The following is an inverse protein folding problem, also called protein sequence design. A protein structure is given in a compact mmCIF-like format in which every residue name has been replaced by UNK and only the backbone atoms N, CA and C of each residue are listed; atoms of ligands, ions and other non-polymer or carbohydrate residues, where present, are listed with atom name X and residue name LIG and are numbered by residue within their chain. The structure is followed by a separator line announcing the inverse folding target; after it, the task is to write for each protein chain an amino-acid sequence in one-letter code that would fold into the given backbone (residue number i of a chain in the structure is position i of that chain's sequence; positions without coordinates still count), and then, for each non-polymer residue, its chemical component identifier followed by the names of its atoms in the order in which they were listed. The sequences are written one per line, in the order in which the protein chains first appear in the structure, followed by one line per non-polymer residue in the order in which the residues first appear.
data_IF_055197154657
#
_entry.id   IF_055197154657
#
_cell.length_a   1.000
_cell.length_b   1.000
_cell.length_c   1.000
_cell.angle_alpha   90.00
_cell.angle_beta   90.00
_cell.angle_gamma   90.00
#
_symmetry.space_group_name_H-M   'P 1'
#
loop_
_entity.id
_entity.type
_entity.pdbx_description
1 polymer ?
#
# COMPACT_ATOMS: atom_id res chain seq x y z
N UNK A 1 23.27 -24.43 -0.77
CA UNK A 1 22.61 -23.29 -1.40
C UNK A 1 21.20 -22.23 -1.01
N UNK A 2 22.09 -21.22 -0.88
CA UNK A 2 20.74 -20.33 0.12
C UNK A 2 19.76 -19.77 -1.17
N UNK A 3 18.46 -19.99 -0.35
CA UNK A 3 17.51 -19.63 -1.51
C UNK A 3 18.00 -18.35 -1.77
N UNK A 4 16.93 -17.86 -3.30
CA UNK A 4 17.29 -16.59 -3.63
C UNK A 4 16.19 -15.79 -2.75
N UNK A 5 16.35 -14.60 -2.33
CA UNK A 5 15.62 -13.97 -1.63
C UNK A 5 14.07 -13.26 -2.73
N UNK A 6 13.08 -13.20 -1.98
CA UNK A 6 11.93 -12.94 -2.29
C UNK A 6 12.20 -11.32 -2.42
N UNK A 7 11.58 -10.43 -3.77
CA UNK A 7 11.98 -9.03 -3.55
C UNK A 7 10.75 -8.61 -4.09
N UNK A 8 10.22 -7.61 -3.06
CA UNK A 8 9.24 -7.11 -2.76
C UNK A 8 9.58 -5.55 -3.10
N UNK A 9 8.74 -4.99 -4.22
CA UNK A 9 8.95 -3.67 -4.64
C UNK A 9 7.64 -2.59 -3.72
N UNK A 10 8.04 -2.00 -3.29
CA UNK A 10 6.79 -0.98 -2.23
C UNK A 10 6.83 0.06 -3.70
N UNK A 11 5.36 0.33 -3.33
CA UNK A 11 5.13 1.48 -4.68
C UNK A 11 4.25 2.62 -3.86
N UNK A 12 5.04 3.73 -3.69
CA UNK A 12 3.96 5.24 -3.28
C UNK A 12 3.88 5.81 -3.73
N UNK A 13 2.63 6.02 -4.76
CA UNK A 13 2.40 7.02 -6.06
C UNK A 13 0.91 6.90 -5.82
N UNK A 14 0.39 8.62 -6.26
CA UNK A 14 -0.43 9.14 -6.53
C UNK A 14 -0.94 7.68 -8.15
N UNK A 15 -2.52 7.63 -7.43
CA UNK A 15 -3.36 6.92 -8.60
C UNK A 15 -2.89 7.38 -10.45
N UNK A 16 -2.88 8.45 -10.85
CA UNK A 16 -2.65 8.62 -12.14
C UNK A 16 -1.09 8.50 -12.38
N UNK A 17 -0.17 8.74 -11.74
CA UNK A 17 1.41 8.09 -11.58
C UNK A 17 1.27 6.59 -12.04
N UNK A 18 0.87 6.21 -10.85
CA UNK A 18 0.67 4.70 -10.34
C UNK A 18 0.16 3.89 -11.93
N UNK A 19 -0.96 4.71 -12.88
CA UNK A 19 -1.23 4.03 -13.50
C UNK A 19 -0.47 4.33 -14.87
N UNK A 20 0.10 5.32 -15.13
CA UNK A 20 1.56 5.50 -16.27
C UNK A 20 2.43 4.75 -15.83
N UNK A 21 2.97 4.00 -14.37
CA UNK A 21 3.82 3.52 -14.74
C UNK A 21 3.56 1.98 -14.88
N UNK A 22 2.37 1.88 -14.67
CA UNK A 22 1.92 -0.08 -14.85
C UNK A 22 1.18 0.27 -16.17
N UNK A 23 0.93 1.16 -17.00
CA UNK A 23 0.83 0.83 -18.71
C UNK A 23 1.76 0.56 -19.14
N UNK A 24 3.09 0.59 -18.40
CA UNK A 24 4.17 0.24 -19.79
C UNK A 24 4.06 -1.44 -19.80
N UNK A 25 4.03 -2.19 -20.67
CA UNK A 25 4.10 -3.95 -20.39
C UNK A 25 5.47 -4.17 -19.88
N UNK A 26 6.51 -3.58 -20.48
CA UNK A 26 7.99 -3.53 -19.55
C UNK A 26 7.98 -4.18 -18.08
N UNK A 27 7.03 -2.88 -17.57
CA UNK A 27 7.48 -2.90 -16.16
C UNK A 27 6.83 -4.52 -15.32
N UNK A 28 5.30 -4.62 -16.16
CA UNK A 28 5.01 -6.37 -15.43
C UNK A 28 5.70 -7.30 -15.84
N UNK A 29 6.29 -7.18 -16.93
CA UNK A 29 7.15 -8.22 -17.59
C UNK A 29 8.76 -8.53 -16.50
N UNK A 30 8.99 -7.31 -16.57
CA UNK A 30 10.10 -7.37 -15.47
C UNK A 30 9.86 -7.63 -14.08
N UNK A 31 8.72 -7.54 -13.51
CA UNK A 31 8.76 -8.10 -12.23
C UNK A 31 8.12 -9.67 -12.12
N UNK A 32 7.99 -10.23 -13.30
CA UNK A 32 7.26 -11.30 -13.50
C UNK A 32 8.62 -11.89 -13.66
N UNK A 33 9.76 -11.38 -14.46
CA UNK A 33 11.24 -12.17 -14.48
C UNK A 33 11.91 -12.40 -13.36
N UNK A 34 11.49 -11.41 -12.44
CA UNK A 34 12.09 -11.21 -11.45
C UNK A 34 11.32 -12.24 -10.28
N UNK A 35 10.34 -12.48 -10.62
CA UNK A 35 9.80 -12.93 -9.60
C UNK A 35 9.30 -12.39 -8.21
N UNK A 36 9.18 -11.07 -8.44
CA UNK A 36 8.79 -10.01 -7.82
C UNK A 36 7.46 -9.94 -7.55
N UNK A 37 7.04 -9.21 -6.24
CA UNK A 37 5.75 -8.97 -5.61
C UNK A 37 5.71 -7.14 -5.49
N UNK A 38 4.62 -6.70 -5.26
CA UNK A 38 4.56 -5.31 -5.02
C UNK A 38 3.74 -5.20 -3.82
N UNK A 39 3.82 -4.07 -3.18
CA UNK A 39 3.59 -3.89 -2.15
C UNK A 39 3.13 -2.07 -2.29
N UNK A 40 1.59 -2.10 -2.47
CA UNK A 40 0.64 -0.64 -2.66
C UNK A 40 0.56 -0.17 -1.77
N UNK A 41 1.02 1.23 -1.47
CA UNK A 41 0.02 2.05 -0.77
C UNK A 41 -1.02 2.70 -1.46
N UNK A 42 -2.13 2.40 -0.53
CA UNK A 42 -3.69 2.66 -0.93
C UNK A 42 -3.84 4.36 -0.29
N UNK A 43 -3.34 5.01 -0.64
CA UNK A 43 -3.93 6.60 0.20
C UNK A 43 -5.04 6.98 -0.68
N UNK A 44 -5.73 6.19 -1.72
CA UNK A 44 -7.30 6.73 -2.19
C UNK A 44 -7.67 5.52 -2.58
N UNK A 45 -8.90 5.01 -2.80
CA UNK A 45 -9.81 4.12 -3.03
C UNK A 45 -10.61 4.66 -5.04
N UNK A 46 -9.61 5.12 -5.77
CA UNK A 46 -9.69 5.56 -7.21
C UNK A 46 -10.48 4.13 -7.70
N UNK A 47 -11.14 4.31 -9.03
CA UNK A 47 -11.11 3.24 -9.81
C UNK A 47 -9.79 3.12 -10.70
N UNK A 48 -8.92 4.43 -10.72
CA UNK A 48 -8.17 3.90 -11.41
C UNK A 48 -6.93 3.14 -10.75
N UNK A 49 -6.81 3.38 -9.28
CA UNK A 49 -6.12 2.35 -8.76
C UNK A 49 -6.71 1.06 -8.54
N UNK A 50 -7.62 0.84 -8.69
CA UNK A 50 -8.30 -0.63 -8.73
C UNK A 50 -7.62 -1.08 -10.46
N UNK A 51 -8.16 -0.44 -11.35
CA UNK A 51 -7.31 -1.01 -12.51
C UNK A 51 -5.67 -1.46 -12.50
N UNK A 52 -5.11 -0.37 -12.03
CA UNK A 52 -3.64 -1.12 -11.57
C UNK A 52 -3.29 -2.85 -11.30
N UNK A 53 -4.62 -2.28 -9.61
CA UNK A 53 -4.36 -4.08 -9.15
C UNK A 53 -4.94 -4.95 -9.79
N UNK A 54 -5.91 -4.51 -10.52
CA UNK A 54 -6.99 -5.97 -11.67
C UNK A 54 -5.59 -6.41 -12.45
N UNK A 55 -5.04 -5.56 -12.92
CA UNK A 55 -3.63 -5.66 -13.85
C UNK A 55 -2.87 -6.76 -13.44
N UNK A 56 -2.20 -6.24 -12.28
CA UNK A 56 -1.30 -7.04 -11.23
C UNK A 56 -1.84 -8.60 -11.02
N UNK A 57 -2.93 -8.87 -10.97
CA UNK A 57 -3.36 -9.93 -10.55
C UNK A 57 -3.61 -10.90 -11.76
N UNK A 58 -4.17 -9.90 -12.95
CA UNK A 58 -4.40 -11.05 -13.96
C UNK A 58 -3.26 -11.36 -14.64
N UNK A 59 -1.57 -10.33 -14.27
CA UNK A 59 -0.82 -11.28 -14.80
C UNK A 59 -0.06 -12.06 -13.77
N UNK A 60 -0.87 -12.61 -12.28
CA UNK A 60 -0.44 -13.15 -11.45
C UNK A 60 1.09 -12.52 -10.53
N UNK A 61 0.76 -11.50 -10.56
CA UNK A 61 1.91 -10.98 -9.50
C UNK A 61 1.22 -10.59 -8.02
N UNK A 62 2.16 -11.34 -7.29
CA UNK A 62 1.27 -11.08 -5.91
C UNK A 62 1.47 -9.37 -5.27
N UNK A 63 0.57 -8.80 -4.93
CA UNK A 63 0.39 -7.83 -4.55
C UNK A 63 0.00 -7.55 -2.85
N UNK A 64 0.42 -6.77 -1.97
CA UNK A 64 -0.31 -6.57 -0.66
C UNK A 64 -0.27 -5.18 -0.20
N UNK A 65 -1.77 -4.69 -0.38
CA UNK A 65 -2.48 -3.60 -0.10
C UNK A 65 -2.29 -3.19 1.22
N UNK A 66 -1.36 -1.75 1.18
CA UNK A 66 -1.11 -0.93 2.17
C UNK A 66 -2.29 0.29 2.59
N UNK A 67 -3.24 -0.18 3.01
CA UNK A 67 -4.08 1.49 3.17
C UNK A 67 -3.44 2.65 4.15
N UNK A 68 -4.21 3.54 3.59
CA UNK A 68 -3.31 4.78 4.22
C UNK A 68 -4.72 5.56 4.34
N UNK A 69 -4.18 6.97 5.03
CA UNK A 69 -5.08 7.68 4.77
C UNK A 69 -4.90 9.07 3.82
N UNK A 70 -6.04 9.46 3.59
CA UNK A 70 -5.29 10.74 2.80
C UNK A 70 -4.59 11.98 3.46
N UNK A 71 -3.60 12.24 2.51
CA UNK A 71 -2.44 13.27 3.18
C UNK A 71 -3.08 14.14 4.24
N UNK A 72 -4.32 14.55 3.93
CA UNK A 72 -5.15 15.54 4.36
C UNK A 72 -5.51 15.09 5.90
N UNK A 73 -5.59 13.52 5.81
CA UNK A 73 -5.79 13.19 7.60
C UNK A 73 -4.56 12.53 7.94
N UNK A 74 -3.38 13.10 7.72
CA UNK A 74 -2.25 12.59 8.70
C UNK A 74 -1.76 11.39 7.74
N UNK A 75 -2.11 10.92 6.67
CA UNK A 75 -1.64 9.84 5.88
C UNK A 75 -1.17 8.97 6.66
N UNK A 76 -0.09 8.73 7.37
CA UNK A 76 -0.16 7.01 7.76
C UNK A 76 -0.94 6.71 9.37
N UNK A 77 -1.32 5.25 9.81
CA UNK A 77 -1.60 5.18 10.84
C UNK A 77 -1.06 5.23 12.37
N UNK A 78 -1.59 5.81 13.06
CA UNK A 78 -0.94 6.49 14.71
C UNK A 78 -2.14 5.59 15.48
N UNK A 79 -1.58 5.95 16.93
CA UNK A 79 -2.43 5.82 18.17
C UNK A 79 -3.39 6.68 18.19
N UNK A 80 -3.30 7.88 17.56
CA UNK A 80 -3.98 8.74 17.61
C UNK A 80 -5.20 9.15 16.57
N UNK A 81 -5.19 8.19 15.35
CA UNK A 81 -6.39 8.17 14.52
C UNK A 81 -6.68 6.84 14.03
N UNK A 82 -6.66 5.98 15.56
CA UNK A 82 -6.73 4.67 15.38
C UNK A 82 -8.48 4.30 15.40
N UNK A 83 -9.47 5.47 15.67
CA UNK A 83 -10.90 5.35 15.21
C UNK A 83 -11.10 5.54 13.34
N UNK A 84 -10.28 6.83 13.03
CA UNK A 84 -10.27 7.10 11.19
C UNK A 84 -9.56 6.07 10.15
N UNK A 85 -8.64 5.45 11.28
CA UNK A 85 -7.37 4.24 10.30
C UNK A 85 -8.33 2.75 10.38
N UNK A 86 -9.85 2.74 11.30
CA UNK A 86 -10.60 1.35 11.04
C UNK A 86 -11.42 1.95 10.09
N UNK A 87 -12.20 3.29 9.88
CA UNK A 87 -12.89 3.77 8.71
C UNK A 87 -12.46 3.47 7.59
N UNK A 88 -11.26 3.69 7.23
CA UNK A 88 -10.48 3.67 6.74
C UNK A 88 -10.70 2.51 5.79
N UNK A 89 -9.59 1.06 6.86
CA UNK A 89 -9.76 -0.59 5.85
C UNK A 89 -10.87 -0.52 6.18
N UNK A 90 -12.16 -0.14 6.37
CA UNK A 90 -13.52 -0.49 6.01
C UNK A 90 -13.71 -0.19 4.50
N UNK A 91 -13.48 1.15 4.46
CA UNK A 91 -13.55 1.39 2.89
C UNK A 91 -12.61 0.51 2.15
N UNK A 92 -11.64 0.80 2.47
CA UNK A 92 -10.56 -0.24 1.53
C UNK A 92 -11.49 -1.49 1.41
N UNK A 93 -11.50 -2.49 2.69
CA UNK A 93 -12.60 -3.81 2.24
C UNK A 93 -13.52 -3.59 1.22
N UNK A 94 -14.61 -2.63 1.33
CA UNK A 94 -15.72 -2.09 0.00
C UNK A 94 -15.28 -1.82 -1.03
N UNK A 95 -14.39 -1.30 -1.34
CA UNK A 95 -13.66 -0.90 -2.74
C UNK A 95 -12.88 -2.55 -3.26
N UNK A 96 -12.08 -3.01 -2.04
CA UNK A 96 -11.73 -4.37 -2.77
C UNK A 96 -12.67 -5.25 -3.46
N UNK A 97 -13.75 -5.45 -2.62
CA UNK A 97 -15.08 -6.20 -2.88
C UNK A 97 -15.83 -6.00 -4.04
N UNK A 98 -16.04 -4.29 -4.47
CA UNK A 98 -16.78 -3.58 -5.63
C UNK A 98 -15.70 -4.08 -6.93
N UNK A 99 -14.62 -3.61 -6.51
CA UNK A 99 -13.94 -4.23 -7.96
C UNK A 99 -13.12 -5.90 -8.04
N UNK A 100 -13.30 -7.05 -7.01
CA UNK A 100 -12.85 -7.78 -7.22
C UNK A 100 -11.45 -7.78 -7.22
N UNK A 101 -10.89 -7.39 -5.97
CA UNK A 101 -9.38 -7.24 -5.96
C UNK A 101 -8.81 -8.18 -5.09
N UNK A 102 -7.76 -9.00 -5.43
CA UNK A 102 -7.23 -9.76 -4.71
C UNK A 102 -5.58 -9.55 -4.55
N UNK A 103 -5.54 -10.18 -2.92
CA UNK A 103 -4.70 -9.45 -1.96
C UNK A 103 -4.06 -10.56 -1.66
N UNK A 104 -2.25 -10.79 -1.71
CA UNK A 104 -1.37 -11.53 -1.29
C UNK A 104 -1.15 -11.62 0.49
N UNK A 105 -1.49 -9.78 0.42
CA UNK A 105 -1.65 -9.25 2.09
C UNK A 105 -2.34 -7.92 2.46
N UNK A 106 -2.41 -8.07 3.68
CA UNK A 106 -2.54 -6.50 3.82
C UNK A 106 -1.78 -5.86 4.91
N UNK A 107 -1.27 -5.03 4.90
CA UNK A 107 -0.44 -4.52 5.58
C UNK A 107 -0.53 -3.18 6.16
N UNK A 108 -0.13 -3.02 7.46
CA UNK A 108 -0.11 -1.54 8.05
C UNK A 108 0.97 -0.97 8.27
N UNK A 109 0.70 0.58 7.75
CA UNK A 109 1.87 1.19 8.02
C UNK A 109 1.87 2.22 9.23
N UNK A 110 2.25 2.19 10.33
CA UNK A 110 1.83 2.36 11.57
C UNK A 110 2.85 3.25 11.98
N UNK A 111 2.70 4.16 11.84
CA UNK A 111 3.93 5.40 12.44
C UNK A 111 4.15 6.27 13.81
N UNK A 112 4.93 6.26 14.32
CA UNK A 112 4.53 6.78 15.53
C UNK A 112 4.29 8.44 15.47
N UNK A 113 3.66 8.94 16.13
CA UNK A 113 3.04 10.53 16.07
C UNK A 113 4.06 11.13 15.51
N UNK A 114 3.80 12.18 14.81
CA UNK A 114 5.04 13.58 14.48
C UNK A 114 5.16 13.85 15.79
N UNK A 115 6.68 14.16 15.74
CA UNK A 115 7.28 13.98 17.50
C UNK A 115 7.16 15.92 17.83
N UNK A 116 5.99 16.20 18.89
CA UNK A 116 6.01 17.20 19.42
C UNK A 116 6.75 16.93 20.81
N UNK A 117 7.28 18.40 21.39
CA UNK A 117 8.09 18.98 22.85
C UNK A 117 7.75 17.70 23.55
N UNK A 118 6.42 16.96 23.65
CA UNK A 118 5.75 16.45 24.80
C UNK A 118 5.86 14.71 24.52
N UNK A 119 5.69 14.37 22.84
CA UNK A 119 5.49 13.10 22.62
C UNK A 119 7.26 12.47 23.03
N UNK A 120 8.36 13.25 22.46
CA UNK A 120 9.19 13.08 22.49
C UNK A 120 9.85 12.68 23.55
N UNK A 121 9.54 13.57 24.63
CA UNK A 121 9.66 13.38 25.85
C UNK A 121 9.28 11.65 26.36
N UNK A 122 8.54 10.85 25.88
CA UNK A 122 7.75 9.25 26.44
C UNK A 122 9.16 8.61 26.19
N UNK A 123 9.66 9.03 25.10
CA UNK A 123 10.95 8.06 24.45
C UNK A 123 12.27 7.93 24.42
N UNK A 124 12.38 9.27 26.31
CA UNK A 124 13.98 8.90 26.43
C UNK A 124 14.27 8.02 26.50
N UNK A 125 16.10 8.39 26.11
CA UNK A 125 17.09 7.05 26.32
C UNK A 125 17.30 6.46 27.20
N UNK A 126 16.98 5.01 27.04
CA UNK A 126 16.51 3.95 28.37
C UNK A 126 17.65 3.65 28.53
#
# INVERSE_FOLDING_TARGET
MLPRPQLTFACELGSARLAELFADPAVVDDLLALKARVALMCSDFSDQRAGVVQRLNAAGIPVTGIPLLPLAEGYYFTVDNAGRAAGSYQEFAAWTRRHRLVWDGVGLDIEPDACTPRSCARWGPG
#
